data_IF_239157290089
#
_entry.id   IF_239157290089
#
_cell.length_a   1.000
_cell.length_b   1.000
_cell.length_c   1.000
_cell.angle_alpha   90.00
_cell.angle_beta   90.00
_cell.angle_gamma   90.00
#
_symmetry.space_group_name_H-M   'P 1'
#
loop_
_entity.id
_entity.type
_entity.pdbx_description
1 polymer ?
#
# COMPACT_ATOMS: atom_id res chain seq x y z
N UNK A 1 20.64 -18.37 14.56
CA UNK A 1 21.21 -17.47 13.80
C UNK A 1 19.55 -16.33 14.59
N UNK A 2 20.45 -15.10 15.59
CA UNK A 2 19.41 -14.07 15.33
C UNK A 2 19.05 -13.20 14.26
N UNK A 3 18.25 -12.70 14.10
CA UNK A 3 17.45 -11.87 13.65
C UNK A 3 18.26 -10.77 12.84
N UNK A 4 18.92 -10.27 13.71
CA UNK A 4 20.06 -9.02 13.30
C UNK A 4 21.15 -9.60 12.18
N UNK A 5 21.29 -10.69 12.79
CA UNK A 5 22.81 -11.81 11.49
C UNK A 5 22.00 -11.89 10.34
N UNK A 6 20.77 -12.23 10.60
CA UNK A 6 20.06 -12.78 8.80
C UNK A 6 19.96 -11.11 8.36
N UNK A 7 19.62 -10.29 9.01
CA UNK A 7 19.04 -8.62 8.71
C UNK A 7 20.19 -8.50 8.25
N UNK A 8 21.44 -8.26 8.42
CA UNK A 8 23.25 -8.08 8.13
C UNK A 8 23.92 -8.76 7.00
N UNK A 9 23.35 -9.82 6.99
CA UNK A 9 24.09 -10.94 6.00
C UNK A 9 23.10 -10.38 4.51
N UNK A 10 21.82 -10.17 4.36
CA UNK A 10 20.65 -9.87 3.65
C UNK A 10 21.03 -8.32 2.79
N UNK A 11 21.29 -7.85 3.65
CA UNK A 11 21.77 -5.89 2.88
C UNK A 11 23.17 -6.44 2.59
N UNK A 12 23.93 -6.95 2.72
CA UNK A 12 25.19 -7.62 2.35
C UNK A 12 25.56 -7.74 0.77
N UNK A 13 24.16 -8.75 0.75
CA UNK A 13 23.58 -9.78 -0.04
C UNK A 13 23.32 -8.49 -1.08
N UNK A 14 22.27 -7.56 -0.87
CA UNK A 14 21.71 -6.39 -2.22
C UNK A 14 22.59 -5.14 -2.11
N UNK A 15 24.03 -5.10 -1.00
CA UNK A 15 24.68 -3.79 -1.48
C UNK A 15 25.27 -4.60 -2.46
N UNK A 16 25.63 -5.46 -2.82
CA UNK A 16 26.73 -6.23 -3.39
C UNK A 16 26.22 -6.33 -4.60
N UNK A 17 24.77 -6.34 -4.98
CA UNK A 17 24.46 -6.16 -6.47
C UNK A 17 24.68 -5.72 -7.02
N UNK A 18 24.57 -5.25 -8.76
CA UNK A 18 25.27 -4.86 -9.90
C UNK A 18 23.47 -3.45 -9.74
N UNK A 19 24.27 -2.19 -9.89
CA UNK A 19 23.23 -0.88 -9.98
C UNK A 19 21.93 -1.32 -10.54
N UNK A 20 22.27 -1.78 -11.59
CA UNK A 20 20.83 -2.18 -12.52
C UNK A 20 20.49 -2.97 -11.84
N UNK A 21 21.01 -4.04 -11.20
CA UNK A 21 19.48 -5.14 -10.39
C UNK A 21 19.06 -4.64 -9.49
N UNK A 22 19.64 -3.70 -8.67
CA UNK A 22 19.02 -2.75 -7.50
C UNK A 22 17.68 -2.17 -7.73
N UNK A 23 18.38 -1.34 -9.18
CA UNK A 23 16.81 -0.27 -9.53
C UNK A 23 16.29 -1.42 -10.29
N UNK A 24 15.89 -2.34 -10.87
CA UNK A 24 15.10 -3.31 -11.11
C UNK A 24 14.25 -4.00 -9.72
N UNK A 25 15.27 -3.95 -9.00
CA UNK A 25 14.49 -4.61 -7.38
C UNK A 25 13.20 -3.62 -7.37
N UNK A 26 13.41 -2.61 -7.54
CA UNK A 26 11.79 -1.98 -7.04
C UNK A 26 11.36 -1.55 -8.71
N UNK A 27 11.83 -1.48 -9.93
CA UNK A 27 10.98 -1.71 -11.37
C UNK A 27 10.18 -2.49 -11.17
N UNK A 28 10.48 -4.23 -10.88
CA UNK A 28 10.09 -5.28 -11.44
C UNK A 28 8.33 -5.43 -10.70
N UNK A 29 7.87 -5.01 -9.53
CA UNK A 29 7.15 -5.09 -8.51
C UNK A 29 5.89 -3.78 -9.51
N UNK A 30 6.59 -2.89 -9.80
CA UNK A 30 5.35 -1.82 -10.77
C UNK A 30 5.06 -2.59 -11.70
N UNK A 31 6.03 -3.30 -12.79
CA UNK A 31 5.54 -3.95 -14.06
C UNK A 31 4.39 -4.99 -13.93
N UNK A 32 4.73 -5.66 -12.42
CA UNK A 32 3.59 -6.86 -12.18
C UNK A 32 2.43 -6.08 -11.99
N UNK A 33 2.45 -5.15 -11.39
CA UNK A 33 0.93 -4.18 -10.87
C UNK A 33 0.63 -3.74 -11.52
N UNK A 34 1.47 -3.33 -12.99
CA UNK A 34 0.71 -2.69 -14.15
C UNK A 34 0.12 -3.58 -14.87
N UNK A 35 0.56 -4.82 -15.25
CA UNK A 35 0.25 -5.66 -15.85
C UNK A 35 -0.92 -6.57 -15.08
N UNK A 36 -1.29 -6.59 -14.08
CA UNK A 36 -2.80 -6.97 -13.33
C UNK A 36 -3.36 -5.81 -13.00
N UNK A 37 -3.19 -4.80 -13.59
CA UNK A 37 -4.22 -3.50 -13.75
C UNK A 37 -4.70 -3.28 -15.60
N UNK A 38 -4.09 -3.51 -16.42
CA UNK A 38 -4.21 -4.13 -17.75
C UNK A 38 -5.40 -5.37 -18.04
N UNK A 39 -5.06 -6.51 -17.24
CA UNK A 39 -5.70 -7.52 -17.27
C UNK A 39 -7.43 -7.22 -16.58
N UNK A 40 -7.02 -7.03 -15.35
CA UNK A 40 -8.52 -6.39 -14.48
C UNK A 40 -9.21 -5.39 -15.05
N UNK A 41 -8.63 -4.75 -15.92
CA UNK A 41 -9.26 -3.68 -16.93
C UNK A 41 -9.71 -4.00 -18.23
N UNK A 42 -9.20 -5.35 -18.74
CA UNK A 42 -9.98 -6.05 -19.92
C UNK A 42 -10.89 -6.79 -19.18
N UNK A 43 -10.83 -7.16 -18.73
CA UNK A 43 -12.07 -8.14 -18.37
C UNK A 43 -13.35 -7.10 -17.73
N UNK A 44 -13.28 -6.09 -17.37
CA UNK A 44 -14.11 -5.27 -16.78
C UNK A 44 -14.60 -3.99 -17.86
N UNK A 45 -13.52 -4.39 -19.17
CA UNK A 45 -14.38 -3.55 -20.12
C UNK A 45 -15.64 -4.54 -21.28
N UNK A 46 -14.63 -5.97 -21.47
CA UNK A 46 -15.46 -6.97 -21.59
C UNK A 46 -17.10 -7.24 -21.41
N UNK A 47 -17.01 -7.17 -19.79
CA UNK A 47 -18.02 -7.56 -19.26
C UNK A 47 -18.99 -6.41 -19.23
N UNK A 48 -18.80 -5.19 -19.07
CA UNK A 48 -19.20 -3.99 -19.14
C UNK A 48 -19.43 -3.41 -20.05
N UNK A 49 -18.93 -3.39 -21.39
CA UNK A 49 -19.16 -2.50 -22.76
C UNK A 49 -18.43 -1.40 -21.91
N UNK A 50 -17.16 -0.96 -21.27
CA UNK A 50 -16.82 0.24 -21.32
C UNK A 50 -15.88 0.42 -22.11
N UNK A 51 -15.41 1.68 -22.20
CA UNK A 51 -14.00 2.31 -22.87
C UNK A 51 -13.05 1.77 -21.84
N UNK A 52 -11.83 1.39 -22.72
CA UNK A 52 -10.49 1.22 -22.27
C UNK A 52 -10.19 2.25 -21.01
N UNK A 53 -10.58 3.60 -21.24
CA UNK A 53 -9.98 4.43 -20.35
C UNK A 53 -10.85 4.65 -18.97
N UNK A 54 -12.01 4.32 -19.01
CA UNK A 54 -13.02 4.25 -18.14
C UNK A 54 -12.81 2.82 -17.37
N UNK A 55 -12.88 1.64 -18.05
CA UNK A 55 -12.14 0.11 -16.82
C UNK A 55 -11.09 0.89 -16.84
N UNK A 56 -9.65 1.21 -17.30
CA UNK A 56 -8.46 1.05 -16.19
C UNK A 56 -8.78 2.46 -15.49
N UNK A 57 -9.26 3.69 -15.39
CA UNK A 57 -10.09 4.48 -14.44
C UNK A 57 -10.39 3.56 -13.38
N UNK A 58 -11.66 2.93 -13.48
CA UNK A 58 -12.37 1.97 -12.72
C UNK A 58 -11.48 1.14 -11.51
N UNK A 59 -10.61 0.54 -12.47
CA UNK A 59 -9.26 -0.32 -11.27
C UNK A 59 -8.35 0.58 -10.87
N UNK A 60 -7.89 1.31 -11.01
CA UNK A 60 -7.06 2.44 -10.56
C UNK A 60 -8.19 2.93 -9.40
N UNK A 61 -9.42 3.41 -9.32
CA UNK A 61 -10.27 3.65 -8.15
C UNK A 61 -10.30 2.38 -7.28
N UNK A 62 -10.32 1.16 -7.19
CA UNK A 62 -9.98 -0.10 -6.79
C UNK A 62 -8.83 0.01 -5.95
N UNK A 63 -7.53 0.00 -6.43
CA UNK A 63 -6.11 -0.06 -6.15
C UNK A 63 -6.12 0.94 -5.22
N UNK A 64 -6.72 2.52 -5.59
CA UNK A 64 -6.54 3.24 -4.58
C UNK A 64 -7.21 3.58 -3.33
N UNK A 65 -8.68 2.31 -2.97
CA UNK A 65 -9.03 2.45 -2.26
C UNK A 65 -8.54 1.19 -0.91
N UNK A 66 -8.13 0.24 -1.35
CA UNK A 66 -7.15 -0.82 -0.68
C UNK A 66 -6.40 -0.23 -0.32
N UNK A 67 -5.52 0.80 -1.16
CA UNK A 67 -4.08 1.60 -0.91
C UNK A 67 -4.10 2.27 0.55
N UNK A 68 -5.69 3.36 0.27
CA UNK A 68 -5.51 3.79 1.76
C UNK A 68 -5.95 3.77 2.34
N UNK A 69 -7.14 2.17 2.90
CA UNK A 69 -7.30 1.64 4.04
C UNK A 69 -5.75 0.74 4.38
N UNK A 70 -5.23 0.38 3.63
CA UNK A 70 -3.39 0.35 3.89
C UNK A 70 -2.66 1.19 4.85
N UNK A 71 -2.62 2.19 4.12
CA UNK A 71 -2.35 3.51 4.96
C UNK A 71 -2.74 3.75 5.75
N UNK A 72 -4.25 4.10 6.28
CA UNK A 72 -5.49 4.04 7.61
C UNK A 72 -4.83 2.96 8.79
N UNK A 73 -4.26 1.46 7.98
CA UNK A 73 -3.87 0.53 8.93
C UNK A 73 -2.41 0.50 9.41
N UNK A 74 -1.32 0.99 8.61
CA UNK A 74 -0.14 1.26 8.69
C UNK A 74 -0.19 2.19 9.42
N UNK A 75 -0.83 3.70 9.62
CA UNK A 75 -0.75 4.61 10.55
C UNK A 75 -1.44 4.15 12.35
N UNK A 76 -2.05 3.31 11.73
CA UNK A 76 -2.96 3.51 13.37
C UNK A 76 -1.60 2.15 14.19
N UNK A 77 -1.06 1.52 13.57
CA UNK A 77 -0.11 0.07 13.67
C UNK A 77 1.32 1.24 14.30
N UNK A 78 1.74 1.97 13.94
CA UNK A 78 2.86 3.59 14.08
C UNK A 78 2.18 4.18 15.38
N UNK A 79 1.00 4.39 15.61
CA UNK A 79 0.84 4.92 17.02
C UNK A 79 0.64 3.74 17.96
N UNK A 80 0.43 3.09 17.57
CA UNK A 80 0.58 1.90 18.64
C UNK A 80 1.75 1.45 19.11
N UNK A 81 2.56 1.21 18.14
CA UNK A 81 4.32 1.75 18.44
C UNK A 81 5.09 2.69 18.67
N UNK A 82 3.72 4.10 19.38
CA UNK A 82 4.56 5.26 19.97
C UNK A 82 4.87 6.47 19.45
N UNK A 83 4.26 6.55 17.31
CA UNK A 83 4.32 7.73 16.66
C UNK A 83 3.64 8.22 17.27
N UNK A 84 4.05 9.90 17.03
CA UNK A 84 3.19 10.81 17.35
C UNK A 84 1.90 10.73 16.00
N UNK A 85 1.11 11.53 16.41
CA UNK A 85 -0.23 11.83 15.62
C UNK A 85 0.80 13.02 14.37
N UNK A 86 1.41 13.78 14.91
CA UNK A 86 1.91 14.71 13.68
C UNK A 86 3.32 14.19 13.25
N UNK A 87 3.41 13.23 13.32
CA UNK A 87 4.59 12.36 12.54
C UNK A 87 3.90 11.71 11.63
N UNK A 88 2.84 11.13 11.91
CA UNK A 88 1.96 10.24 10.80
C UNK A 88 1.38 11.23 9.84
N UNK A 89 0.96 12.34 10.08
CA UNK A 89 0.40 13.20 9.59
C UNK A 89 1.53 14.09 8.39
N UNK A 90 2.75 13.98 8.73
CA UNK A 90 3.90 14.65 8.33
C UNK A 90 4.27 13.84 7.20
N UNK A 91 4.45 12.45 7.74
CA UNK A 91 4.74 11.34 6.40
C UNK A 91 3.32 11.00 5.26
N UNK A 92 2.38 11.36 5.52
CA UNK A 92 1.24 11.48 4.75
C UNK A 92 1.00 12.49 3.79
N UNK A 93 2.35 13.78 4.04
CA UNK A 93 1.48 15.03 3.48
C UNK A 93 0.53 15.18 3.83
N UNK A 94 0.00 15.37 5.40
CA UNK A 94 -0.90 15.99 5.96
C UNK A 94 -0.92 16.91 6.80
N UNK A 95 -1.75 18.17 6.75
CA UNK A 95 -1.20 18.77 8.22
C UNK A 95 -1.51 17.71 9.16
N UNK A 96 -1.39 18.07 10.45
CA UNK A 96 -1.52 17.69 11.74
C UNK A 96 -3.16 17.61 11.88
N UNK A 97 -3.42 18.67 11.50
CA UNK A 97 -5.21 19.21 11.68
C UNK A 97 -5.37 18.25 10.62
N UNK A 98 -5.64 18.03 9.47
CA UNK A 98 -5.74 17.19 8.59
C UNK A 98 -5.98 15.56 8.82
N UNK A 99 -5.21 15.24 9.57
CA UNK A 99 -4.55 13.58 9.64
C UNK A 99 -5.74 13.07 10.48
N UNK A 100 -6.43 13.68 10.85
CA UNK A 100 -7.43 13.05 11.53
C UNK A 100 -8.85 13.09 10.83
N UNK A 101 -9.29 13.82 9.46
CA UNK A 101 -9.39 14.09 8.30
C UNK A 101 -9.40 12.84 7.53
N UNK A 102 -8.31 12.78 7.09
CA UNK A 102 -7.44 11.78 5.83
C UNK A 102 -7.23 10.11 6.63
N UNK A 103 -7.10 10.00 8.20
CA UNK A 103 -7.43 8.81 9.23
C UNK A 103 -8.29 9.04 9.78
N UNK A 104 -9.44 8.60 9.79
CA UNK A 104 -10.63 8.33 10.44
C UNK A 104 -10.66 7.68 11.41
N UNK A 105 -9.87 6.62 11.55
CA UNK A 105 -9.17 5.69 12.23
C UNK A 105 -8.41 6.50 13.73
N UNK A 106 -7.93 7.40 13.03
CA UNK A 106 -7.18 8.31 14.36
C UNK A 106 -8.08 9.01 15.59
N UNK A 107 -9.56 9.10 15.43
CA UNK A 107 -9.94 10.04 16.17
C UNK A 107 -9.93 8.71 17.27
N UNK A 108 -10.10 9.70 18.13
CA UNK A 108 -10.74 8.57 19.92
C UNK A 108 -12.31 8.35 19.45
N UNK A 109 -11.86 7.03 20.26
CA UNK A 109 -13.11 6.22 19.86
C UNK A 109 -12.98 5.62 18.78
N UNK A 110 -12.87 5.40 17.70
CA UNK A 110 -13.30 5.06 16.49
C UNK A 110 -13.06 3.68 16.79
N UNK A 111 -14.06 2.69 16.50
CA UNK A 111 -14.32 1.17 16.33
C UNK A 111 -13.19 0.60 15.41
N UNK A 112 -12.23 -0.36 16.04
CA UNK A 112 -11.34 -0.91 15.71
C UNK A 112 -11.67 -2.08 14.64
N UNK A 113 -12.44 -1.67 13.14
CA UNK A 113 -13.03 -2.62 12.54
C UNK A 113 -12.14 -2.80 11.37
N UNK A 114 -12.53 -4.06 10.78
CA UNK A 114 -12.09 -4.64 9.44
C UNK A 114 -12.46 -3.49 8.77
N UNK A 115 -10.78 -3.27 7.71
CA UNK A 115 -10.76 -2.66 6.57
C UNK A 115 -11.10 -3.45 5.15
N UNK A 116 -10.80 -2.44 3.88
CA UNK A 116 -10.63 -3.67 3.09
C UNK A 116 -9.33 -4.31 2.74
N UNK A 117 -8.20 -3.29 3.49
CA UNK A 117 -6.97 -3.97 3.04
C UNK A 117 -7.14 -5.85 3.83
N UNK A 118 -7.82 -5.29 4.91
CA UNK A 118 -7.98 -7.22 5.72
C UNK A 118 -8.87 -8.01 4.80
N UNK A 119 -9.67 -7.46 4.23
CA UNK A 119 -10.67 -8.91 3.26
C UNK A 119 -9.71 -8.85 1.87
N UNK A 120 -9.28 -8.58 1.51
CA UNK A 120 -8.02 -8.75 -0.11
C UNK A 120 -6.71 -9.28 0.71
N UNK A 121 -6.55 -9.32 1.89
CA UNK A 121 -5.08 -10.39 2.54
C UNK A 121 -6.03 -11.62 2.78
N UNK A 122 -7.61 -11.57 3.38
CA UNK A 122 -7.89 -13.48 3.71
C UNK A 122 -8.20 -13.89 1.56
N UNK A 123 -8.64 -12.79 0.88
CA UNK A 123 -8.40 -13.67 -0.52
C UNK A 123 -7.08 -14.38 -0.88
N UNK A 124 -6.18 -13.65 -0.67
CA UNK A 124 -4.66 -14.35 -1.07
C UNK A 124 -4.36 -15.35 -0.22
N UNK A 125 -4.83 -15.89 1.19
CA UNK A 125 -4.35 -16.97 1.93
C UNK A 125 -4.85 -18.29 1.43
#
# INVERSE_FOLDING_TARGET
>A
MSEHTLNRHALAILDAEPTAERIDHYRKPFMVLWAAVQEASAEIMDEYGLSQDLAQLWVAEQLRQVTDSLVDRLAEKALQHGASKSNVARAAGASPANATRRFPRLKENHPAGRTLIDDVLDELE
#
